data_IF_940869997166
#
_entry.id   IF_940869997166
#
_cell.length_a   1.000
_cell.length_b   1.000
_cell.length_c   1.000
_cell.angle_alpha   90.00
_cell.angle_beta   90.00
_cell.angle_gamma   90.00
#
_symmetry.space_group_name_H-M   'P 1'
#
loop_
_entity.id
_entity.type
_entity.pdbx_description
1 polymer ?
#
# COMPACT_ATOMS: atom_id res chain seq x y z
N UNK A 1 3.72 14.35 22.72
CA UNK A 1 3.93 13.30 21.51
C UNK A 1 2.20 13.28 21.36
N UNK A 2 1.97 13.23 19.86
CA UNK A 2 1.30 12.46 19.38
C UNK A 2 1.23 10.93 19.36
N UNK A 3 0.09 10.35 19.71
CA UNK A 3 0.02 8.98 19.50
C UNK A 3 -0.20 8.48 18.03
N UNK A 4 -0.53 9.23 17.08
CA UNK A 4 -0.98 8.48 15.58
C UNK A 4 0.03 8.17 14.74
N UNK A 5 -0.59 7.62 14.59
CA UNK A 5 -0.02 6.57 12.96
C UNK A 5 -0.49 7.42 11.66
N UNK A 6 -0.19 7.93 11.10
CA UNK A 6 -0.59 8.27 9.82
C UNK A 6 0.15 7.18 8.07
N UNK A 7 -1.08 6.22 7.82
CA UNK A 7 -0.80 5.76 6.58
C UNK A 7 -1.08 6.47 5.53
N UNK A 8 -0.22 6.20 4.45
CA UNK A 8 -1.02 7.20 3.32
C UNK A 8 -0.99 6.74 2.01
N UNK A 9 -2.63 5.87 1.26
CA UNK A 9 -2.33 5.25 0.08
C UNK A 9 -3.73 4.90 -0.03
N UNK A 10 -3.78 3.92 -1.09
CA UNK A 10 -5.03 3.67 -1.29
C UNK A 10 -5.45 2.18 -1.14
N UNK A 11 -6.77 2.54 -0.76
CA UNK A 11 -7.43 1.06 -0.96
C UNK A 11 -8.53 0.69 -1.92
N UNK A 12 -8.28 -0.78 -2.22
CA UNK A 12 -9.19 -0.87 -3.26
C UNK A 12 -10.39 -1.73 -2.92
N UNK A 13 -11.42 -1.97 -3.32
CA UNK A 13 -12.26 -3.72 -3.93
C UNK A 13 -11.38 -4.39 -4.48
N UNK A 14 -11.66 -5.43 -3.45
CA UNK A 14 -10.85 -7.26 -3.96
C UNK A 14 -12.05 -7.72 -4.36
N UNK A 15 -12.08 -8.53 -5.75
CA UNK A 15 -12.96 -9.28 -5.94
C UNK A 15 -12.08 -11.01 -6.29
N UNK A 16 -12.78 -11.59 -5.87
CA UNK A 16 -11.71 -13.08 -5.78
C UNK A 16 -12.45 -13.95 -6.68
N UNK A 17 -11.97 -14.12 -8.12
CA UNK A 17 -12.29 -15.11 -9.00
C UNK A 17 -12.03 -16.93 -8.09
N UNK A 18 -13.15 -17.44 -6.76
CA UNK A 18 -12.88 -18.86 -6.82
C UNK A 18 -14.02 -19.58 -7.55
N UNK A 19 -13.17 -20.37 -8.54
CA UNK A 19 -14.43 -21.52 -9.50
C UNK A 19 -16.03 -20.77 -10.02
N UNK A 20 -14.92 -19.45 -11.07
CA UNK A 20 -16.44 -19.66 -11.77
C UNK A 20 -16.66 -20.57 -12.95
N UNK A 21 -15.58 -21.88 -12.77
CA UNK A 21 -16.18 -23.16 -13.34
C UNK A 21 -17.60 -23.83 -12.95
N UNK A 22 -17.95 -23.35 -11.47
CA UNK A 22 -19.08 -23.98 -11.15
C UNK A 22 -20.42 -23.00 -11.31
N UNK A 23 -20.18 -21.60 -11.78
CA UNK A 23 -20.81 -21.17 -11.36
C UNK A 23 -21.84 -20.16 -13.06
N UNK A 24 -21.28 -21.33 -13.87
CA UNK A 24 -21.83 -20.69 -15.37
C UNK A 24 -21.47 -19.38 -15.94
N UNK A 25 -20.29 -18.61 -15.92
CA UNK A 25 -19.68 -17.41 -16.30
C UNK A 25 -18.50 -17.63 -17.17
N UNK A 26 -18.15 -17.93 -17.96
CA UNK A 26 -17.05 -17.97 -18.93
C UNK A 26 -16.10 -16.90 -18.85
N UNK A 27 -14.84 -17.19 -19.22
CA UNK A 27 -13.60 -15.97 -19.09
C UNK A 27 -14.29 -14.88 -20.08
N UNK A 28 -14.98 -14.99 -21.33
CA UNK A 28 -15.53 -14.01 -22.15
C UNK A 28 -16.57 -13.18 -21.91
N UNK A 29 -17.02 -13.67 -20.28
CA UNK A 29 -18.47 -13.00 -19.83
C UNK A 29 -17.55 -12.51 -19.08
N UNK A 30 -16.24 -11.99 -18.52
CA UNK A 30 -15.64 -11.34 -17.88
C UNK A 30 -14.76 -9.64 -18.36
N UNK A 31 -14.36 -9.96 -19.49
CA UNK A 31 -13.84 -9.08 -20.43
C UNK A 31 -14.71 -8.26 -20.59
N UNK A 32 -16.30 -8.34 -20.72
CA UNK A 32 -17.44 -7.76 -21.11
C UNK A 32 -18.00 -7.40 -19.92
N UNK A 33 -17.93 -7.39 -18.60
CA UNK A 33 -18.51 -6.72 -17.37
C UNK A 33 -19.10 -5.73 -17.49
N UNK A 34 -19.68 -4.60 -17.59
CA UNK A 34 -20.16 -3.19 -17.47
C UNK A 34 -20.09 -3.11 -16.47
N UNK A 35 -19.13 -2.95 -15.35
CA UNK A 35 -19.22 -2.36 -14.35
C UNK A 35 -19.67 -1.34 -14.11
N UNK A 36 -20.48 -1.25 -14.56
CA UNK A 36 -21.34 0.06 -14.74
C UNK A 36 -22.72 -0.54 -14.54
N UNK A 37 -22.89 -1.37 -14.72
CA UNK A 37 -24.15 -2.72 -13.95
C UNK A 37 -24.00 -2.77 -12.48
N UNK A 38 -24.05 -2.63 -11.90
CA UNK A 38 -24.02 -2.52 -10.41
C UNK A 38 -25.14 -3.74 -10.01
N UNK A 39 -25.63 -4.47 -10.46
CA UNK A 39 -26.88 -5.32 -10.27
C UNK A 39 -26.33 -6.62 -10.17
N UNK A 40 -24.92 -6.63 -11.18
CA UNK A 40 -24.43 -8.04 -11.37
C UNK A 40 -23.12 -7.73 -10.27
N UNK A 41 -22.94 -6.67 -9.84
CA UNK A 41 -21.66 -6.34 -8.96
C UNK A 41 -22.07 -6.59 -7.36
N UNK A 42 -23.30 -6.04 -7.25
CA UNK A 42 -24.00 -6.16 -5.65
C UNK A 42 -24.27 -8.00 -5.88
N UNK A 43 -24.80 -8.62 -6.85
CA UNK A 43 -25.18 -9.78 -6.97
C UNK A 43 -23.35 -10.92 -6.33
N UNK A 44 -22.98 -10.41 -6.96
CA UNK A 44 -21.51 -11.12 -6.56
C UNK A 44 -21.08 -10.78 -5.47
N UNK A 45 -20.82 -9.75 -4.91
CA UNK A 45 -20.62 -8.88 -3.70
C UNK A 45 -21.33 -9.66 -2.38
N UNK A 46 -22.83 -10.46 -2.32
CA UNK A 46 -23.66 -10.33 -1.89
C UNK A 46 -23.05 -11.81 -1.52
N UNK A 47 -22.94 -12.51 -2.72
CA UNK A 47 -22.90 -14.24 -2.43
C UNK A 47 -21.21 -14.29 -2.07
N UNK A 48 -19.95 -13.37 -1.85
CA UNK A 48 -18.52 -13.71 -1.99
C UNK A 48 -18.11 -13.18 -0.95
N UNK A 49 -18.64 -12.55 -0.30
CA UNK A 49 -18.36 -11.19 0.72
C UNK A 49 -17.58 -9.82 -0.16
N UNK A 50 -17.83 -8.34 0.67
CA UNK A 50 -17.01 -7.78 0.25
C UNK A 50 -15.43 -8.05 0.65
N UNK A 51 -14.11 -7.66 -0.05
CA UNK A 51 -12.68 -7.59 0.53
C UNK A 51 -12.64 -6.43 -0.04
N UNK A 52 -11.58 -5.72 1.17
CA UNK A 52 -10.44 -4.82 0.93
C UNK A 52 -9.17 -4.82 0.86
N UNK A 53 -8.47 -4.46 -0.34
CA UNK A 53 -6.86 -4.78 -0.22
C UNK A 53 -6.00 -2.95 -0.57
N UNK A 54 -4.87 -3.29 -0.09
CA UNK A 54 -3.99 -2.27 -0.87
C UNK A 54 -2.88 -2.16 -0.29
N UNK A 55 -1.86 -2.02 -0.42
CA UNK A 55 -0.49 -2.29 0.07
C UNK A 55 -0.16 -1.60 1.38
N UNK A 56 -0.85 -0.24 1.64
CA UNK A 56 -0.84 1.09 2.69
C UNK A 56 -1.97 0.48 3.32
N UNK A 57 -2.96 0.08 2.71
CA UNK A 57 -4.39 -0.52 3.50
C UNK A 57 -3.93 -1.58 4.73
N UNK A 58 -2.95 -2.67 4.13
CA UNK A 58 -2.62 -3.84 4.60
C UNK A 58 -1.87 -3.75 5.21
N UNK A 59 -0.93 -2.32 5.29
CA UNK A 59 0.13 -2.48 6.34
C UNK A 59 -0.36 -1.65 7.59
N UNK A 60 -1.98 -0.73 7.58
CA UNK A 60 -2.10 0.22 8.68
C UNK A 60 -3.08 -0.96 9.31
N UNK A 61 -3.20 -2.26 8.81
CA UNK A 61 -4.28 -2.77 9.43
C UNK A 61 -2.92 -3.82 10.35
N UNK A 62 -2.09 -4.45 9.60
CA UNK A 62 -0.96 -5.06 10.50
C UNK A 62 -0.50 -3.98 12.00
N UNK A 63 -0.38 -2.96 11.56
CA UNK A 63 -0.28 -1.89 12.72
C UNK A 63 -1.10 -2.31 13.57
N UNK A 64 -1.94 -1.73 13.21
CA UNK A 64 -3.40 -1.99 14.39
C UNK A 64 -3.13 -2.92 15.51
N UNK A 65 -3.21 -4.24 14.38
CA UNK A 65 -3.26 -5.84 15.14
C UNK A 65 -2.08 -5.98 16.12
N UNK A 66 -0.87 -5.61 15.63
CA UNK A 66 0.39 -5.64 16.38
C UNK A 66 0.61 -4.58 17.28
N UNK A 67 -0.37 -3.78 17.15
CA UNK A 67 -0.23 -2.25 18.52
C UNK A 67 -0.49 -2.59 19.76
N UNK A 68 0.31 -3.11 20.62
CA UNK A 68 0.01 -3.19 21.99
C UNK A 68 -0.42 -2.25 23.07
N UNK A 69 0.10 -0.94 22.37
CA UNK A 69 -0.43 0.58 23.27
C UNK A 69 -1.11 1.16 23.21
N UNK A 70 -2.22 0.70 22.06
CA UNK A 70 -3.19 1.35 21.37
C UNK A 70 -3.13 2.82 21.13
N UNK A 71 -1.97 2.30 19.49
CA UNK A 71 -1.60 3.48 18.80
C UNK A 71 -3.23 4.17 18.13
N UNK A 72 -3.25 5.24 17.51
CA UNK A 72 -4.28 5.69 16.91
C UNK A 72 -3.93 5.61 15.35
N UNK A 73 -4.10 4.60 14.70
CA UNK A 73 -4.08 4.40 13.65
C UNK A 73 -4.88 5.21 12.43
N UNK A 74 -4.22 6.32 11.53
CA UNK A 74 -5.30 7.23 10.45
C UNK A 74 -4.70 6.55 9.13
N UNK A 75 -5.63 6.58 8.52
CA UNK A 75 -5.83 6.21 7.02
C UNK A 75 -5.94 7.66 6.45
N UNK A 76 -4.95 7.92 5.50
CA UNK A 76 -5.06 9.30 4.83
C UNK A 76 -5.50 8.59 3.12
N UNK A 77 -6.38 8.72 2.67
CA UNK A 77 -6.88 8.80 1.53
C UNK A 77 -8.31 9.09 0.88
N UNK A 78 -8.38 8.93 -0.17
CA UNK A 78 -10.50 9.35 -0.31
C UNK A 78 -10.73 7.89 -1.17
N UNK A 79 -12.34 7.83 -1.02
CA UNK A 79 -13.15 7.10 -1.44
C UNK A 79 -14.52 8.01 -2.26
N UNK A 80 -15.35 7.12 -2.96
CA UNK A 80 -16.29 7.68 -3.57
C UNK A 80 -17.72 7.89 -2.38
N UNK A 81 -18.86 8.46 -3.06
CA UNK A 81 -20.01 8.60 -2.42
C UNK A 81 -20.69 7.74 -2.55
N UNK A 82 -20.52 6.29 -2.78
CA UNK A 82 -21.29 5.40 -3.37
C UNK A 82 -21.27 4.67 -1.25
N UNK A 83 -21.97 3.84 -1.92
CA UNK A 83 -22.82 2.23 -0.87
C UNK A 83 -21.04 1.55 -0.83
N UNK A 84 -20.15 1.15 -1.90
CA UNK A 84 -19.62 0.33 -1.42
C UNK A 84 -18.28 1.04 -0.78
N UNK A 85 -17.77 2.70 -1.14
CA UNK A 85 -17.04 3.21 -0.21
C UNK A 85 -17.07 3.32 0.62
N UNK A 86 -18.71 3.68 1.33
CA UNK A 86 -19.60 3.79 2.87
C UNK A 86 -19.25 2.56 3.47
N UNK A 87 -18.83 1.17 2.89
CA UNK A 87 -18.70 -0.04 3.60
C UNK A 87 -17.48 -0.06 3.47
N UNK A 88 -16.43 0.48 3.14
CA UNK A 88 -15.05 0.50 3.05
C UNK A 88 -14.23 1.03 4.16
N UNK A 89 -15.06 2.50 4.57
CA UNK A 89 -14.84 3.19 5.54
C UNK A 89 -15.58 2.30 7.12
N UNK A 90 -16.89 2.07 6.69
CA UNK A 90 -17.51 1.04 7.82
C UNK A 90 -16.81 -0.22 8.38
N UNK A 91 -15.43 -0.96 7.45
CA UNK A 91 -14.90 -1.83 7.56
C UNK A 91 -13.57 -1.18 8.23
N UNK A 92 -12.95 -0.35 7.62
CA UNK A 92 -11.71 0.13 8.49
C UNK A 92 -12.40 0.92 10.31
N UNK A 93 -13.14 1.33 9.85
CA UNK A 93 -13.72 1.38 11.52
C UNK A 93 -14.11 0.69 12.18
N UNK A 94 -14.12 -0.88 11.96
CA UNK A 94 -14.60 -1.86 12.91
C UNK A 94 -13.07 -2.38 13.07
N UNK A 95 -12.16 -2.18 12.37
CA UNK A 95 -10.61 -2.65 12.49
C UNK A 95 -10.16 -1.59 13.34
N UNK A 96 -10.68 -0.56 14.11
CA UNK A 96 -10.00 0.38 14.87
C UNK A 96 -9.10 1.11 14.48
N UNK A 97 -9.21 1.34 12.20
CA UNK A 97 -8.93 2.26 11.63
C UNK A 97 -9.35 3.48 11.51
N UNK A 98 -9.01 4.66 12.09
CA UNK A 98 -9.68 6.12 12.01
C UNK A 98 -9.59 6.55 10.44
N UNK A 99 -10.91 6.92 10.49
CA UNK A 99 -10.78 7.69 8.60
C UNK A 99 -11.14 8.91 8.65
N UNK A 100 -10.71 10.12 9.75
CA UNK A 100 -10.56 11.46 10.15
C UNK A 100 -10.01 11.93 8.71
N UNK A 101 -9.32 11.45 8.12
CA UNK A 101 -7.98 12.08 7.19
C UNK A 101 -8.59 11.18 5.66
N UNK A 102 -9.96 10.65 5.58
CA UNK A 102 -10.74 10.17 4.47
C UNK A 102 -11.06 11.13 3.68
N UNK A 103 -11.25 11.89 2.05
CA UNK A 103 -12.32 12.32 1.74
C UNK A 103 -12.65 11.88 0.91
N UNK A 104 -14.22 12.55 0.83
CA UNK A 104 -15.01 11.95 0.06
C UNK A 104 -15.24 12.53 -1.31
N UNK A 105 -15.01 11.67 -2.26
CA UNK A 105 -15.28 12.55 -3.61
C UNK A 105 -16.46 12.38 -4.31
N UNK A 106 -17.73 12.93 -4.50
CA UNK A 106 -18.82 13.11 -5.18
C UNK A 106 -18.87 12.42 -6.84
N UNK A 107 -19.14 11.55 -6.79
CA UNK A 107 -19.37 11.15 -7.99
C UNK A 107 -18.13 10.31 -8.55
N UNK A 108 -17.41 9.46 -7.60
CA UNK A 108 -16.15 8.93 -7.57
C UNK A 108 -16.42 7.89 -6.81
N UNK A 109 -15.57 6.81 -7.44
CA UNK A 109 -15.64 5.31 -7.11
C UNK A 109 -14.27 5.01 -6.38
N UNK A 110 -13.86 4.24 -5.32
CA UNK A 110 -12.90 3.08 -4.89
C UNK A 110 -12.67 2.47 -6.01
N UNK A 111 -11.08 2.52 -5.66
CA UNK A 111 -10.09 1.43 -7.11
C UNK A 111 -11.04 0.34 -6.63
N UNK A 112 -10.78 -0.76 -8.24
CA UNK A 112 -11.23 -2.53 -7.93
C UNK A 112 -10.01 -2.99 -8.45
N UNK A 113 -9.90 -4.12 -7.77
CA UNK A 113 -8.92 -5.14 -8.31
C UNK A 113 -9.48 -6.89 -8.10
N UNK A 114 -9.54 -7.44 -9.56
CA UNK A 114 -9.85 -8.82 -9.28
C UNK A 114 -8.43 -9.62 -9.49
N UNK A 115 -8.51 -10.63 -8.40
CA UNK A 115 -7.80 -11.90 -8.06
C UNK A 115 -8.03 -12.94 -9.13
N UNK A 116 -7.16 -13.58 -9.86
CA UNK A 116 -7.43 -14.53 -10.67
C UNK A 116 -6.36 -16.08 -10.28
N UNK A 117 -6.72 -16.60 -9.37
CA UNK A 117 -5.80 -17.92 -9.21
C UNK A 117 -5.88 -18.94 -10.39
N UNK A 118 -4.96 -19.67 -11.11
CA UNK A 118 -4.66 -20.65 -11.62
C UNK A 118 -5.09 -22.04 -11.40
N UNK A 119 -5.03 -22.75 -12.06
CA UNK A 119 -5.25 -24.44 -11.90
C UNK A 119 -3.72 -24.92 -10.81
N UNK A 120 -2.49 -23.68 -11.02
CA UNK A 120 -1.14 -24.15 -10.45
C UNK A 120 -1.28 -23.37 -9.14
N UNK A 121 -2.13 -22.68 -8.83
CA UNK A 121 -2.49 -21.62 -7.44
C UNK A 121 -1.68 -20.25 -7.71
N UNK A 122 -1.24 -20.22 -8.87
CA UNK A 122 -0.30 -19.05 -9.14
C UNK A 122 -2.02 -17.77 -9.74
N UNK A 123 -1.24 -16.24 -9.12
CA UNK A 123 -2.34 -15.04 -9.23
C UNK A 123 -1.91 -14.13 -10.13
N UNK A 124 -3.18 -13.70 -10.88
CA UNK A 124 -3.03 -12.47 -11.78
C UNK A 124 -3.75 -11.48 -11.16
N UNK A 125 -3.56 -10.29 -11.40
CA UNK A 125 -4.09 -9.07 -11.08
C UNK A 125 -4.53 -8.66 -12.04
N UNK A 126 -5.54 -8.02 -12.31
CA UNK A 126 -6.31 -7.09 -13.13
C UNK A 126 -6.33 -5.63 -12.02
N UNK A 127 -6.35 -4.33 -13.14
CA UNK A 127 -6.76 -3.13 -12.16
C UNK A 127 -7.46 -2.35 -12.46
N UNK A 128 -8.63 -1.72 -12.10
CA UNK A 128 -9.42 -0.66 -12.51
C UNK A 128 -9.64 0.51 -11.34
N UNK A 129 -8.21 1.27 -11.54
CA UNK A 129 -7.83 2.33 -10.48
C UNK A 129 -7.43 3.96 -11.45
N UNK A 130 -7.20 3.62 -12.40
CA UNK A 130 -7.09 5.32 -13.08
C UNK A 130 -8.13 6.15 -12.85
N UNK A 131 -8.84 5.98 -12.30
CA UNK A 131 -10.42 6.98 -12.34
C UNK A 131 -10.87 6.49 -10.71
N UNK A 132 -9.78 5.97 -10.11
CA UNK A 132 -10.26 6.11 -8.52
C UNK A 132 -10.40 7.51 -8.06
N UNK A 133 -11.17 7.93 -6.73
CA UNK A 133 -11.40 8.72 -5.97
C UNK A 133 -10.09 8.77 -5.29
N UNK A 134 -8.87 7.92 -4.86
CA UNK A 134 -7.68 8.59 -4.31
C UNK A 134 -7.16 9.02 -5.36
N UNK A 135 -6.77 8.35 -6.58
CA UNK A 135 -5.94 9.07 -7.42
C UNK A 135 -6.14 10.16 -7.49
N UNK A 136 -7.45 10.75 -7.70
CA UNK A 136 -7.93 12.18 -8.20
C UNK A 136 -7.92 12.83 -6.90
N UNK A 137 -7.45 12.16 -5.87
CA UNK A 137 -7.14 13.74 -4.58
C UNK A 137 -6.05 13.71 -4.60
N UNK A 138 -5.14 12.37 -4.67
CA UNK A 138 -3.57 12.64 -4.50
C UNK A 138 -3.07 13.36 -5.68
N UNK A 139 -3.87 14.00 -6.89
CA UNK A 139 -3.37 14.71 -7.99
C UNK A 139 -3.76 15.97 -7.78
N UNK A 140 -4.77 16.27 -7.04
CA UNK A 140 -5.78 17.35 -6.74
C UNK A 140 -4.97 18.58 -5.84
N UNK A 141 -5.62 19.79 -5.32
CA UNK A 141 -4.53 20.71 -4.79
C UNK A 141 -5.57 20.31 -3.39
N UNK A 142 -6.71 19.51 -2.73
CA UNK A 142 -7.28 18.55 -2.02
C UNK A 142 -6.01 18.04 -0.85
N UNK A 143 -5.52 17.64 -1.56
CA UNK A 143 -4.07 16.93 -1.11
C UNK A 143 -3.12 17.74 -0.13
N UNK A 144 -2.80 18.69 -0.81
CA UNK A 144 -1.98 19.36 -0.05
C UNK A 144 -2.51 20.50 1.20
N UNK A 145 -3.70 20.57 0.79
CA UNK A 145 -4.49 21.62 1.59
C UNK A 145 -4.92 20.52 3.11
N UNK A 146 -5.09 19.19 3.12
CA UNK A 146 -5.60 18.59 3.64
C UNK A 146 -3.78 18.25 4.62
N UNK A 147 -3.05 17.89 4.06
CA UNK A 147 -1.24 18.30 4.95
C UNK A 147 -1.48 19.12 5.54
N UNK A 148 -1.74 20.12 5.59
CA UNK A 148 -1.72 21.70 5.97
C UNK A 148 -2.41 21.85 7.25
N UNK A 149 -3.42 20.66 7.59
CA UNK A 149 -4.27 20.79 8.67
C UNK A 149 -3.48 19.62 9.46
N UNK A 150 -2.50 18.89 9.50
CA UNK A 150 -2.00 17.66 10.01
C UNK A 150 -1.07 18.26 10.61
N UNK A 151 -1.33 18.09 12.20
CA UNK A 151 0.15 18.24 13.04
C UNK A 151 1.16 16.89 12.90
N UNK A 152 2.14 17.32 13.42
CA UNK A 152 3.23 16.38 12.89
C UNK A 152 2.76 14.78 13.69
N UNK A 153 2.62 13.56 13.06
CA UNK A 153 2.47 12.67 14.19
C UNK A 153 3.22 11.67 14.75
N UNK A 154 3.45 10.70 15.02
CA UNK A 154 4.75 10.17 15.87
C UNK A 154 5.00 9.24 14.32
N UNK A 155 4.26 8.73 13.79
CA UNK A 155 4.79 7.83 12.77
C UNK A 155 4.44 8.41 11.23
N UNK A 156 4.48 8.36 10.24
CA UNK A 156 3.98 8.13 8.82
C UNK A 156 4.51 7.09 7.84
N UNK A 157 3.59 6.05 7.48
CA UNK A 157 3.79 5.49 6.43
C UNK A 157 2.94 5.62 4.83
N UNK A 158 3.91 5.34 4.09
CA UNK A 158 3.43 5.93 2.95
C UNK A 158 4.44 4.49 2.10
N UNK A 159 3.92 4.17 0.83
CA UNK A 159 4.68 3.61 -0.23
C UNK A 159 5.16 4.21 -1.61
N UNK A 160 6.11 3.48 -2.44
CA UNK A 160 6.24 3.76 -3.91
C UNK A 160 5.04 3.89 -4.60
N UNK A 161 4.03 2.87 -4.56
CA UNK A 161 2.64 2.68 -5.22
C UNK A 161 1.63 4.88 -4.84
N UNK A 162 2.19 4.40 -3.25
CA UNK A 162 1.55 6.35 -2.92
C UNK A 162 1.86 6.97 -3.58
N UNK A 163 3.16 7.13 -3.94
CA UNK A 163 4.32 8.17 -4.82
C UNK A 163 3.48 8.08 -6.42
N UNK A 164 3.47 6.95 -6.53
CA UNK A 164 3.30 6.79 -8.07
C UNK A 164 2.14 7.10 -8.54
N UNK A 165 0.94 7.02 -7.49
CA UNK A 165 -0.41 7.70 -7.52
C UNK A 165 -0.55 9.43 -7.85
N UNK A 166 0.63 9.63 -6.90
CA UNK A 166 0.24 10.93 -7.11
C UNK A 166 0.78 12.00 -7.89
N UNK A 167 0.23 13.46 -8.48
CA UNK A 167 1.04 14.11 -8.88
C UNK A 167 2.75 14.35 -8.68
N UNK A 168 3.21 14.98 -9.46
CA UNK A 168 4.80 15.95 -9.28
C UNK A 168 4.70 16.74 -8.00
N UNK A 169 3.97 17.67 -7.80
CA UNK A 169 3.68 18.75 -7.42
C UNK A 169 3.46 18.38 -5.54
N UNK A 170 2.35 17.26 -5.72
CA UNK A 170 1.76 16.41 -4.57
C UNK A 170 3.09 15.19 -3.52
N UNK A 171 3.87 14.81 -5.03
CA UNK A 171 5.17 14.09 -4.34
C UNK A 171 5.98 14.60 -3.62
N UNK A 172 6.09 16.06 -4.36
CA UNK A 172 7.20 16.82 -3.74
C UNK A 172 6.64 17.35 -2.03
N UNK A 173 5.66 17.71 -2.10
CA UNK A 173 4.74 18.22 -1.02
C UNK A 173 4.77 17.04 0.11
N UNK A 174 4.53 15.73 0.14
CA UNK A 174 4.56 14.87 0.64
C UNK A 174 6.18 14.77 1.47
N UNK A 175 6.93 14.39 0.02
CA UNK A 175 8.29 14.81 1.27
C UNK A 175 8.91 15.57 1.52
N UNK A 176 8.44 17.17 1.42
CA UNK A 176 8.55 18.04 2.46
C UNK A 176 8.10 18.13 3.48
N UNK A 177 7.02 17.79 3.80
CA UNK A 177 6.16 17.20 5.50
C UNK A 177 6.66 16.38 5.78
N UNK A 178 7.36 14.83 5.70
CA UNK A 178 8.09 14.03 5.36
C UNK A 178 9.02 14.56 6.85
N UNK A 179 10.12 15.40 5.77
CA UNK A 179 11.24 15.70 6.66
C UNK A 179 11.10 17.42 7.05
N UNK A 180 10.32 18.26 7.37
CA UNK A 180 9.80 18.77 8.57
C UNK A 180 9.26 17.83 9.38
N UNK A 181 8.22 16.70 9.39
CA UNK A 181 7.77 16.29 10.32
C UNK A 181 8.88 15.60 11.26
N UNK A 182 10.07 14.85 10.29
CA UNK A 182 11.05 13.82 10.78
C UNK A 182 11.88 14.68 11.69
N UNK A 183 12.38 16.00 11.20
CA UNK A 183 12.86 17.09 12.26
C UNK A 183 12.09 17.01 13.45
N UNK A 184 10.89 17.15 13.52
CA UNK A 184 9.89 17.37 14.98
C UNK A 184 9.86 15.91 15.60
N UNK A 185 10.88 15.06 15.21
CA UNK A 185 10.28 13.42 15.94
C UNK A 185 9.86 12.74 15.64
N UNK A 186 8.93 12.74 13.86
CA UNK A 186 8.51 11.76 13.32
C UNK A 186 9.03 10.85 12.58
N UNK A 187 8.60 9.62 12.95
CA UNK A 187 9.40 8.65 12.60
C UNK A 187 8.54 8.48 10.91
N UNK A 188 9.43 8.35 9.46
CA UNK A 188 9.12 7.97 8.62
C UNK A 188 9.66 6.96 8.17
N UNK A 189 8.79 5.98 7.71
CA UNK A 189 8.48 4.42 7.01
C UNK A 189 8.31 4.38 5.94
N UNK A 190 8.88 3.80 5.30
CA UNK A 190 8.78 3.76 3.79
C UNK A 190 9.07 2.02 3.43
N UNK A 191 8.21 2.10 2.23
CA UNK A 191 7.77 0.86 1.98
C UNK A 191 8.93 1.25 -0.17
N UNK A 192 9.52 0.71 -0.58
CA UNK A 192 9.75 0.72 -2.02
C UNK A 192 8.62 0.65 -2.57
N UNK A 193 7.95 -0.82 -2.53
CA UNK A 193 6.57 -1.56 -3.38
C UNK A 193 6.82 -0.87 -4.72
N UNK A 194 7.37 -0.97 -5.72
CA UNK A 194 7.99 -0.82 -7.25
C UNK A 194 7.05 -1.48 -8.14
N UNK A 195 6.49 -0.96 -8.40
CA UNK A 195 5.40 -1.24 -9.70
C UNK A 195 5.37 -0.32 -11.02
N UNK A 196 6.13 -1.61 -12.11
CA UNK A 196 6.35 -0.67 -13.10
C UNK A 196 5.10 0.17 -14.21
N UNK A 197 4.36 -0.45 -13.77
CA UNK A 197 3.09 0.12 -14.96
C UNK A 197 2.12 1.05 -14.36
N UNK A 198 3.23 2.01 -12.99
CA UNK A 198 2.26 2.90 -12.24
C UNK A 198 3.09 4.29 -12.66
N UNK A 199 4.28 4.39 -13.03
CA UNK A 199 5.58 4.89 -12.88
C UNK A 199 5.70 5.75 -14.96
N UNK A 200 5.60 6.83 -15.00
CA UNK A 200 6.31 6.69 -17.01
C UNK A 200 7.22 6.29 -17.44
N UNK A 201 8.29 6.52 -16.35
CA UNK A 201 9.50 5.74 -16.65
C UNK A 201 10.08 5.14 -15.52
N UNK A 202 11.28 4.12 -15.60
CA UNK A 202 12.22 3.32 -14.83
C UNK A 202 12.70 4.76 -14.20
N UNK A 203 13.26 5.96 -14.83
CA UNK A 203 13.86 6.86 -14.08
C UNK A 203 13.40 8.01 -13.52
N UNK A 204 11.79 7.77 -13.91
CA UNK A 204 10.74 8.88 -12.86
C UNK A 204 10.37 7.95 -11.42
N UNK A 205 10.88 6.66 -11.20
CA UNK A 205 10.72 5.66 -10.28
C UNK A 205 11.64 5.63 -9.51
N UNK A 206 12.96 5.53 -9.83
CA UNK A 206 14.32 6.21 -9.19
C UNK A 206 14.41 7.25 -8.41
N UNK A 207 14.14 8.32 -9.42
CA UNK A 207 14.14 9.60 -8.79
C UNK A 207 13.29 9.94 -7.64
N UNK A 208 11.87 9.54 -7.77
CA UNK A 208 11.15 9.61 -6.65
C UNK A 208 11.43 8.55 -5.45
N UNK A 209 11.75 7.62 -5.66
CA UNK A 209 11.90 5.88 -4.84
C UNK A 209 13.33 6.79 -3.98
N UNK A 210 14.54 7.48 -4.54
CA UNK A 210 15.71 7.55 -3.94
C UNK A 210 14.97 9.08 -3.07
N UNK A 211 14.21 10.40 -3.62
CA UNK A 211 14.29 10.89 -2.69
C UNK A 211 13.20 10.71 -1.49
N UNK A 212 12.22 9.36 -1.98
CA UNK A 212 11.67 9.33 -0.26
C UNK A 212 12.99 8.70 0.81
N UNK A 213 13.49 7.67 0.15
CA UNK A 213 14.70 7.26 1.42
C UNK A 213 15.56 8.35 1.97
N UNK A 214 15.99 9.11 1.38
CA UNK A 214 16.60 10.86 2.07
C UNK A 214 15.62 11.06 3.05
N UNK A 215 14.66 10.99 3.11
CA UNK A 215 14.01 10.96 4.67
C UNK A 215 13.08 10.25 5.38
N UNK A 216 13.71 9.12 4.77
CA UNK A 216 13.03 7.92 5.60
C UNK A 216 13.86 7.20 6.99
N UNK A 217 13.07 7.36 7.94
CA UNK A 217 13.82 6.92 9.50
C UNK A 217 13.53 5.45 9.25
N UNK A 218 12.97 4.69 8.78
CA UNK A 218 12.97 2.84 8.52
C UNK A 218 12.26 2.70 7.34
N UNK A 219 13.31 2.17 6.80
CA UNK A 219 13.28 1.41 5.14
C UNK A 219 12.67 -0.23 5.33
N UNK A 220 11.71 -0.16 4.65
CA UNK A 220 11.29 -1.66 4.12
C UNK A 220 11.08 -1.84 2.44
N UNK A 221 12.96 -2.03 1.87
CA UNK A 221 12.56 -2.22 0.46
C UNK A 221 12.33 -3.74 0.62
N UNK A 222 12.32 -4.44 -0.85
CA UNK A 222 12.13 -5.78 -1.13
C UNK A 222 13.37 -5.86 -2.14
N UNK A 223 13.85 -6.70 -2.21
CA UNK A 223 15.17 -6.94 -2.97
C UNK A 223 15.13 -7.41 -4.40
N UNK A 224 14.15 -7.65 -4.62
CA UNK A 224 13.37 -7.72 -6.52
C UNK A 224 13.33 -6.39 -6.73
N UNK A 225 12.58 -5.67 -5.74
CA UNK A 225 12.38 -3.97 -6.31
C UNK A 225 13.43 -3.56 -6.31
N UNK A 226 15.00 -3.83 -5.26
CA UNK A 226 15.57 -2.75 -5.83
C UNK A 226 16.40 -3.79 -6.54
N UNK A 227 16.37 -4.67 -7.19
CA UNK A 227 17.20 -5.72 -8.06
C UNK A 227 16.41 -4.92 -9.65
N UNK A 228 15.16 -4.85 -9.40
CA UNK A 228 14.53 -4.17 -10.86
C UNK A 228 15.06 -2.33 -10.50
N UNK A 229 14.73 -1.67 -9.61
CA UNK A 229 15.25 -0.37 -10.07
C UNK A 229 16.45 0.14 -9.92
N UNK A 230 17.08 -0.71 -9.15
CA UNK A 230 18.72 0.15 -9.17
C UNK A 230 19.63 -1.36 -9.64
N UNK A 231 19.19 -2.35 -9.45
CA UNK A 231 20.39 -3.44 -10.45
C UNK A 231 21.29 -4.03 -9.19
N UNK A 232 20.53 -3.86 -7.99
CA UNK A 232 21.07 -4.24 -6.90
C UNK A 232 20.76 -5.87 -6.56
N UNK A 233 21.65 -6.84 -6.34
CA UNK A 233 21.91 -7.91 -6.49
C UNK A 233 22.16 -8.52 -4.87
N UNK A 234 21.86 -8.22 -4.00
CA UNK A 234 22.14 -8.41 -2.45
C UNK A 234 20.79 -7.82 -1.63
N UNK A 235 21.07 -8.20 -0.40
CA UNK A 235 20.70 -7.46 0.78
C UNK A 235 21.78 -6.64 1.68
N UNK A 236 22.75 -6.83 1.10
CA UNK A 236 24.29 -6.49 1.77
C UNK A 236 24.39 -4.94 1.06
N UNK A 237 24.25 -4.75 -0.07
CA UNK A 237 23.97 -3.73 -1.15
C UNK A 237 22.96 -2.69 -1.11
N UNK A 238 21.24 -3.34 -0.80
CA UNK A 238 20.47 -2.46 -0.40
C UNK A 238 20.63 -1.79 0.97
N UNK A 239 21.16 -2.48 2.23
CA UNK A 239 21.25 -1.83 3.48
C UNK A 239 22.72 -0.83 3.30
N UNK A 240 23.84 -1.23 2.40
CA UNK A 240 24.38 -0.33 2.25
C UNK A 240 24.18 0.98 1.03
N UNK A 241 23.31 1.25 0.78
CA UNK A 241 22.23 2.17 0.18
C UNK A 241 21.57 3.12 0.92
N UNK A 242 21.11 2.34 1.21
CA UNK A 242 20.14 3.01 2.21
C UNK A 242 20.66 3.57 3.85
N UNK A 243 21.45 3.03 4.06
CA UNK A 243 22.65 3.37 5.12
C UNK A 243 23.30 4.87 4.72
N UNK A 244 23.84 4.71 3.59
CA UNK A 244 24.57 6.01 2.75
C UNK A 244 23.52 7.07 2.36
N UNK A 245 22.07 6.98 2.38
CA UNK A 245 20.88 7.65 2.53
C UNK A 245 20.25 8.19 3.75
N UNK A 246 20.97 8.01 4.51
CA UNK A 246 20.79 8.35 6.00
C UNK A 246 19.58 7.08 6.16
N UNK A 247 19.01 6.67 6.13
CA UNK A 247 18.19 5.63 6.65
C UNK A 247 18.62 4.91 8.10
N UNK A 248 18.23 5.03 9.45
CA UNK A 248 18.82 4.34 10.49
C UNK A 248 18.24 3.20 10.86
N UNK A 249 17.38 2.38 10.18
CA UNK A 249 16.43 1.44 10.56
C UNK A 249 16.26 1.26 9.23
N UNK A 250 15.64 -0.40 9.07
CA UNK A 250 14.99 -1.50 8.55
C UNK A 250 15.22 -2.72 8.10
N UNK A 251 14.41 -3.27 7.23
CA UNK A 251 14.25 -4.62 7.21
C UNK A 251 14.17 -4.76 5.47
N UNK A 252 15.29 -5.39 4.60
CA UNK A 252 14.99 -6.06 3.05
C UNK A 252 14.59 -7.39 3.42
N UNK A 253 13.33 -7.43 2.63
CA UNK A 253 12.16 -8.21 2.47
C UNK A 253 12.77 -9.09 1.42
N UNK A 254 12.75 -10.37 1.31
CA UNK A 254 13.53 -12.01 0.79
C UNK A 254 12.19 -12.82 0.61
N UNK A 255 11.41 -12.28 0.82
CA UNK A 255 10.32 -13.00 0.03
C UNK A 255 9.39 -14.66 1.06
N UNK A 256 9.52 -15.06 0.82
CA UNK A 256 9.71 -16.65 1.09
C UNK A 256 10.92 -17.31 2.00
N UNK A 257 11.67 -16.64 2.18
CA UNK A 257 13.33 -16.63 2.64
C UNK A 257 13.46 -15.65 4.01
N UNK A 258 12.41 -14.81 4.29
CA UNK A 258 11.73 -13.94 5.38
C UNK A 258 13.28 -12.57 4.97
N UNK A 259 13.40 -11.96 5.78
CA UNK A 259 14.00 -10.42 6.18
C UNK A 259 14.96 -10.71 6.46
N UNK A 260 16.17 -9.22 6.49
CA UNK A 260 17.72 -8.92 6.91
C UNK A 260 17.17 -7.79 7.66
N UNK A 261 16.99 -7.38 8.57
CA UNK A 261 16.63 -6.19 9.66
C UNK A 261 18.31 -5.74 9.63
N UNK A 262 17.97 -4.43 10.07
CA UNK A 262 19.34 -3.67 9.89
C UNK A 262 19.24 -2.58 11.08
N UNK A 263 20.48 -2.00 11.39
CA UNK A 263 20.32 -0.96 12.08
C UNK A 263 21.72 0.05 11.38
N UNK A 264 21.76 1.23 11.89
CA UNK A 264 23.20 2.15 11.02
C UNK A 264 24.28 1.31 12.05
N UNK A 265 24.32 1.21 12.77
CA UNK A 265 25.40 0.24 13.58
C UNK A 265 25.84 -0.88 13.14
N UNK A 266 24.70 -2.21 12.56
CA UNK A 266 25.04 -3.05 12.14
C UNK A 266 24.64 -2.75 10.57
N UNK A 267 25.64 -2.85 9.74
CA UNK A 267 25.25 -2.79 8.73
C UNK A 267 25.47 -4.41 8.09
N UNK A 268 25.67 -5.42 8.50
CA UNK A 268 25.80 -6.40 8.24
C UNK A 268 24.38 -7.14 8.36
N UNK A 269 23.44 -6.67 9.51
CA UNK A 269 22.15 -6.73 9.34
C UNK A 269 21.91 -8.29 10.04
N UNK A 270 20.90 -8.16 10.82
CA UNK A 270 20.11 -9.94 11.29
C UNK A 270 19.30 -10.73 10.35
N UNK A 271 19.63 -12.14 9.67
CA UNK A 271 19.04 -12.67 9.31
C UNK A 271 17.17 -12.98 9.79
N UNK A 272 16.02 -12.84 9.72
CA UNK A 272 14.86 -13.09 10.29
C UNK A 272 14.41 -14.40 9.06
N UNK A 273 13.98 -15.17 9.16
CA UNK A 273 13.85 -16.21 8.82
C UNK A 273 12.39 -15.90 8.57
N UNK A 274 11.42 -16.51 7.42
CA UNK A 274 10.02 -16.61 7.40
C UNK A 274 9.30 -17.49 8.13
N UNK A 275 8.41 -17.35 8.60
CA UNK A 275 7.67 -18.91 9.57
C UNK A 275 7.31 -19.38 8.76
N UNK A 276 7.37 -20.73 9.63
CA UNK A 276 7.38 -22.00 8.67
C UNK A 276 5.71 -22.08 8.68
N UNK A 277 4.97 -22.12 7.42
CA UNK A 277 3.50 -21.75 7.16
C UNK A 277 3.56 -23.44 6.41
N UNK A 278 2.37 -24.40 6.85
CA UNK A 278 1.86 -25.82 6.47
C UNK A 278 1.50 -25.14 4.60
N UNK A 279 2.07 -25.17 3.71
CA UNK A 279 1.66 -25.00 2.31
C UNK A 279 0.12 -25.66 1.87
N UNK A 280 0.19 -26.76 2.58
CA UNK A 280 -1.65 -27.09 2.81
C UNK A 280 -2.47 -26.25 3.40
N UNK A 281 -2.38 -25.63 3.86
CA UNK A 281 -3.51 -24.71 4.62
C UNK A 281 -3.29 -23.35 4.18
N UNK A 282 -2.28 -23.09 2.89
CA UNK A 282 -2.09 -22.07 2.41
C UNK A 282 -3.85 -21.70 1.17
N UNK A 283 -4.78 -21.01 1.49
CA UNK A 283 -5.77 -20.86 0.75
C UNK A 283 -5.26 -19.29 0.46
N UNK A 284 -4.86 -18.77 0.67
CA UNK A 284 -4.64 -16.99 0.47
C UNK A 284 -3.31 -16.50 0.47
N UNK A 285 -2.24 -15.51 -0.66
CA UNK A 285 -1.18 -15.51 -0.13
C UNK A 285 -1.25 -13.79 -0.32
N UNK A 286 -2.48 -13.32 -0.41
CA UNK A 286 -2.60 -11.67 -0.34
C UNK A 286 -2.31 -10.84 0.63
N UNK A 287 -1.42 -10.27 0.76
CA UNK A 287 -1.07 -9.24 1.65
C UNK A 287 0.19 -9.95 2.27
N UNK A 288 1.23 -11.48 2.14
CA UNK A 288 1.38 -11.86 2.96
C UNK A 288 3.27 -11.23 2.49
N UNK A 289 3.69 -10.74 1.41
CA UNK A 289 4.85 -10.07 1.31
C UNK A 289 5.74 -9.81 2.44
#
# INVERSE_FOLDING_TARGET
MSKNIICIGECMLEVQFTDLASKSLTSTDLVNIDLSNTDLVEKYLADNGLAYGGDVYNTAFAIQQCSINRNKVNFLSAVGDDEFSQQMIACWQQQDIDAEYVSILTGKHAGLYVVKTDDAGERSFTYWRNESAAREFFQSTQFPTLLDTIAAPRCLYFSGISLAIMSEVNRERLLHYAKQWAESGCVIAFDSNYRPQLWSSIDEARHWVDAAWEVTTIGLPTLDDDQQLFGIESAAQSIEKLCGLGVALGAVKLGKAGCIAFDGDNATGLKIPAPKIDTAKVIDTTGAG
#
